data_IF_002055233231
#
_entry.id   IF_002055233231
#
_cell.length_a   1.000
_cell.length_b   1.000
_cell.length_c   1.000
_cell.angle_alpha   90.00
_cell.angle_beta   90.00
_cell.angle_gamma   90.00
#
_symmetry.space_group_name_H-M   'P 1'
#
loop_
_entity.id
_entity.type
_entity.pdbx_description
1 polymer ?
#
# COMPACT_ATOMS: atom_id res chain seq x y z
N UNK A 1 -9.43 27.53 -2.01
CA UNK A 1 -9.05 26.91 -3.18
C UNK A 1 -7.94 25.62 -3.21
N UNK A 2 -8.37 24.14 -3.38
CA UNK A 2 -7.04 23.09 -3.78
C UNK A 2 -5.99 23.54 -3.82
N UNK A 3 -4.95 23.74 -4.10
CA UNK A 3 -3.92 23.72 -4.39
C UNK A 3 -3.62 22.98 -6.18
N UNK A 4 -3.42 23.09 -7.35
CA UNK A 4 -3.28 22.33 -8.31
C UNK A 4 -1.86 22.28 -7.85
N UNK A 5 -1.55 20.49 -7.64
CA UNK A 5 -0.15 19.82 -7.10
C UNK A 5 0.75 19.40 -8.76
N UNK A 6 2.15 20.36 -8.88
CA UNK A 6 2.70 19.98 -10.05
C UNK A 6 3.49 18.62 -9.82
N UNK A 7 3.17 17.71 -10.15
CA UNK A 7 4.26 16.67 -10.02
C UNK A 7 6.00 17.31 -10.59
N UNK A 8 6.85 16.52 -9.80
CA UNK A 8 8.45 16.67 -10.40
C UNK A 8 9.35 17.90 -9.59
N UNK A 9 8.76 18.57 -8.58
CA UNK A 9 9.75 19.40 -8.21
C UNK A 9 10.48 18.69 -7.06
N UNK A 10 11.69 17.68 -7.24
CA UNK A 10 11.94 16.68 -6.38
C UNK A 10 13.76 17.54 -6.28
N UNK A 11 13.77 18.61 -6.79
CA UNK A 11 15.45 19.12 -5.94
C UNK A 11 15.90 19.37 -5.10
N UNK A 12 14.56 18.99 -4.24
CA UNK A 12 14.91 19.70 -2.52
C UNK A 12 14.96 17.98 -1.17
N UNK A 13 14.49 17.32 -2.34
CA UNK A 13 14.24 15.98 -0.99
C UNK A 13 16.02 15.69 -0.73
N UNK A 14 16.29 15.94 0.53
CA UNK A 14 17.12 14.96 1.31
C UNK A 14 16.81 13.63 1.53
N UNK A 15 17.46 12.88 1.47
CA UNK A 15 17.21 11.12 1.01
C UNK A 15 17.81 11.28 3.21
N UNK A 16 16.40 10.60 3.89
CA UNK A 16 16.68 10.12 5.04
C UNK A 16 17.60 9.03 5.45
N UNK A 17 18.71 9.20 5.71
CA UNK A 17 19.40 7.99 6.71
C UNK A 17 19.13 7.40 7.79
N UNK A 18 18.11 6.32 7.68
CA UNK A 18 17.59 5.96 9.06
C UNK A 18 19.02 5.26 9.79
N UNK A 19 18.57 5.72 11.08
CA UNK A 19 19.42 5.32 12.54
C UNK A 19 18.83 4.15 12.72
N UNK A 20 18.23 3.01 12.26
CA UNK A 20 17.51 1.91 12.95
C UNK A 20 18.72 0.91 13.42
N UNK A 21 18.87 0.03 14.08
CA UNK A 21 19.65 -0.89 14.60
C UNK A 21 19.55 -2.39 13.55
N UNK A 22 20.83 -2.29 12.84
CA UNK A 22 20.42 -3.89 11.84
C UNK A 22 19.77 -5.25 12.74
N UNK A 23 19.62 -5.21 13.06
CA UNK A 23 19.28 -6.43 14.24
C UNK A 23 17.74 -7.00 14.40
N UNK A 24 16.92 -6.00 13.84
CA UNK A 24 15.63 -5.97 13.88
C UNK A 24 15.00 -5.93 12.38
N UNK A 25 15.61 -5.26 11.22
CA UNK A 25 15.20 -5.59 10.19
C UNK A 25 15.22 -7.03 9.75
N UNK A 26 14.11 -7.46 8.67
CA UNK A 26 13.80 -8.22 7.69
C UNK A 26 15.68 -7.74 6.65
N UNK A 27 16.35 -8.89 6.54
CA UNK A 27 17.53 -8.29 5.61
C UNK A 27 17.06 -8.53 4.28
N UNK A 28 16.38 -6.84 3.96
CA UNK A 28 16.87 -6.47 2.64
C UNK A 28 17.66 -6.11 1.75
N UNK A 29 18.37 -7.16 1.04
CA UNK A 29 19.37 -7.05 0.10
C UNK A 29 19.01 -6.02 -1.23
N UNK A 30 19.25 -4.86 -0.46
CA UNK A 30 19.54 -3.68 -1.40
C UNK A 30 21.21 -3.24 -2.15
N UNK A 31 20.60 -3.54 -3.95
CA UNK A 31 21.90 -2.68 -4.13
C UNK A 31 22.60 -1.66 -3.56
N UNK A 32 23.96 -1.87 -3.97
CA UNK A 32 24.40 -0.34 -3.07
C UNK A 32 24.06 0.45 -4.22
N UNK A 33 23.38 1.58 -4.43
CA UNK A 33 23.28 2.82 -5.34
C UNK A 33 24.10 3.55 -5.30
N UNK A 34 25.50 3.43 -5.67
CA UNK A 34 26.73 4.39 -5.45
C UNK A 34 27.35 4.76 -7.00
N UNK A 35 26.28 5.06 -7.90
CA UNK A 35 26.57 6.01 -9.20
C UNK A 35 25.63 6.64 -9.16
N UNK A 36 25.85 7.89 -9.88
CA UNK A 36 25.14 9.14 -10.27
C UNK A 36 24.30 8.78 -11.66
N UNK A 37 24.94 7.80 -11.98
CA UNK A 37 24.00 7.52 -13.36
C UNK A 37 22.75 6.82 -13.06
N UNK A 38 22.55 6.57 -12.31
CA UNK A 38 21.60 5.41 -11.45
C UNK A 38 20.44 6.59 -11.06
N UNK A 39 20.84 7.67 -10.62
CA UNK A 39 19.62 8.83 -9.65
C UNK A 39 19.29 9.22 -11.35
N UNK A 40 20.48 10.08 -11.97
CA UNK A 40 19.51 10.17 -13.43
C UNK A 40 18.95 9.25 -14.31
N UNK A 41 19.06 8.41 -14.39
CA UNK A 41 17.94 6.84 -15.07
C UNK A 41 17.02 6.74 -14.01
N UNK A 42 16.83 7.15 -13.16
CA UNK A 42 15.51 7.34 -11.82
C UNK A 42 14.44 8.13 -11.78
N UNK A 43 15.09 9.73 -12.84
CA UNK A 43 14.61 10.50 -12.68
C UNK A 43 13.84 10.22 -14.27
N UNK A 44 14.70 9.36 -15.25
CA UNK A 44 13.65 9.30 -16.41
C UNK A 44 12.86 8.26 -16.53
N UNK A 45 12.80 7.61 -15.23
CA UNK A 45 11.72 6.78 -15.16
C UNK A 45 10.13 7.06 -15.24
N UNK A 46 9.04 6.82 -15.59
CA UNK A 46 7.70 7.16 -15.45
C UNK A 46 7.41 7.15 -13.97
N UNK A 47 6.84 8.29 -13.57
CA UNK A 47 6.73 8.24 -12.33
C UNK A 47 5.22 7.68 -11.31
N UNK A 48 4.73 7.35 -12.50
CA UNK A 48 2.97 6.55 -12.01
C UNK A 48 2.13 7.90 -12.34
N UNK A 49 2.26 9.39 -11.95
CA UNK A 49 1.41 10.14 -12.43
C UNK A 49 1.11 9.96 -13.78
N UNK A 50 1.53 9.37 -14.94
CA UNK A 50 0.92 9.27 -16.24
C UNK A 50 0.07 7.99 -16.01
N UNK A 51 -0.08 7.04 -15.17
CA UNK A 51 -1.32 6.03 -15.37
C UNK A 51 -2.38 6.78 -15.47
N UNK A 52 -3.03 6.02 -16.58
CA UNK A 52 -4.99 6.40 -16.49
C UNK A 52 -5.52 6.66 -15.28
N UNK A 53 -6.37 7.36 -14.96
CA UNK A 53 -7.49 7.73 -13.61
C UNK A 53 -8.16 7.01 -13.56
N UNK A 54 -8.33 6.51 -12.12
CA UNK A 54 -9.17 5.30 -12.14
C UNK A 54 -10.33 6.12 -11.84
N UNK A 55 -11.85 5.37 -11.47
CA UNK A 55 -12.89 5.46 -11.54
C UNK A 55 -13.05 4.97 -9.59
N UNK A 56 -13.20 5.14 -9.25
CA UNK A 56 -14.15 5.07 -7.87
C UNK A 56 -14.82 4.17 -8.07
N UNK A 57 -15.23 2.68 -7.50
CA UNK A 57 -16.20 1.41 -7.55
C UNK A 57 -17.46 2.58 -6.77
N UNK A 58 -18.22 2.88 -7.64
CA UNK A 58 -19.69 4.04 -7.13
C UNK A 58 -20.62 3.05 -6.27
N UNK A 59 -21.16 1.69 -6.40
CA UNK A 59 -21.38 0.44 -5.32
C UNK A 59 -20.82 0.34 -4.27
N UNK A 60 -19.23 0.83 -3.96
CA UNK A 60 -18.80 0.54 -2.54
C UNK A 60 -18.31 2.14 -1.89
N UNK A 61 -18.44 3.03 -2.66
CA UNK A 61 -17.52 4.34 -2.60
C UNK A 61 -18.46 5.68 -2.70
N UNK A 62 -19.06 6.23 -1.58
CA UNK A 62 -20.61 7.32 -2.13
C UNK A 62 -19.41 8.78 -2.61
N UNK A 63 -18.66 9.00 -1.83
CA UNK A 63 -17.79 10.28 -2.23
C UNK A 63 -16.80 10.00 -3.64
N UNK A 64 -17.21 11.26 -4.58
CA UNK A 64 -16.60 11.91 -5.72
C UNK A 64 -15.10 11.89 -5.38
N UNK A 65 -13.73 10.82 -6.22
CA UNK A 65 -12.79 11.40 -6.29
C UNK A 65 -12.37 12.96 -6.76
N UNK A 66 -11.40 13.70 -6.39
CA UNK A 66 -10.89 14.72 -7.28
C UNK A 66 -9.51 14.08 -8.18
N UNK A 67 -9.21 14.98 -9.59
CA UNK A 67 -8.66 13.82 -10.25
C UNK A 67 -7.10 13.28 -9.55
N UNK A 68 -6.24 14.34 -8.76
CA UNK A 68 -5.06 13.73 -8.31
C UNK A 68 -5.47 12.87 -7.39
N UNK A 69 -6.62 12.15 -7.11
CA UNK A 69 -6.87 11.08 -5.92
C UNK A 69 -6.85 9.96 -6.97
N UNK A 70 -7.66 10.39 -8.00
CA UNK A 70 -8.37 9.18 -9.12
C UNK A 70 -6.83 8.78 -9.61
N UNK A 71 -5.59 9.64 -10.20
CA UNK A 71 -4.26 9.06 -10.24
C UNK A 71 -3.30 8.32 -8.80
N UNK A 72 -3.51 8.72 -7.36
CA UNK A 72 -3.57 7.80 -6.49
C UNK A 72 -4.21 6.89 -6.36
N UNK A 73 -5.05 6.04 -6.52
CA UNK A 73 -5.59 5.27 -6.41
C UNK A 73 -5.76 4.28 -7.37
N UNK A 74 -4.77 4.87 -8.88
CA UNK A 74 -4.30 4.09 -9.88
C UNK A 74 -2.66 3.74 -9.78
N UNK A 75 -2.56 4.69 -9.33
CA UNK A 75 -1.05 4.26 -8.97
C UNK A 75 -0.89 2.98 -7.74
N UNK A 76 -2.19 3.23 -6.79
CA UNK A 76 -2.22 2.07 -5.49
C UNK A 76 -2.37 0.79 -6.06
N UNK A 77 -3.43 0.63 -6.70
CA UNK A 77 -3.91 -0.71 -8.01
C UNK A 77 -3.01 -1.08 -8.48
N UNK A 78 -2.22 -0.29 -9.65
CA UNK A 78 -1.20 -1.07 -10.46
C UNK A 78 0.36 -1.62 -9.49
N UNK A 79 0.32 -0.91 -8.23
CA UNK A 79 1.39 -1.56 -7.09
C UNK A 79 0.44 -2.93 -6.82
N UNK A 80 -0.32 -3.12 -6.92
CA UNK A 80 -0.66 -4.47 -6.25
C UNK A 80 -0.58 -5.78 -7.25
N UNK A 81 -0.69 -5.48 -8.63
CA UNK A 81 -0.42 -6.32 -9.40
C UNK A 81 1.52 -6.41 -9.93
N UNK A 82 1.96 -7.79 -9.91
CA UNK A 82 2.90 -8.24 -10.15
C UNK A 82 3.95 -7.78 -11.33
N UNK A 83 2.97 -7.70 -12.04
CA UNK A 83 3.32 -6.99 -13.68
C UNK A 83 2.45 -5.54 -13.77
N UNK A 84 2.81 -4.58 -12.61
CA UNK A 84 2.08 -3.63 -13.11
C UNK A 84 3.16 -2.69 -14.08
N UNK A 85 2.53 -1.64 -14.47
CA UNK A 85 2.92 -0.83 -15.17
C UNK A 85 4.51 -0.04 -14.66
N UNK A 86 4.15 0.17 -12.98
CA UNK A 86 4.91 0.86 -12.59
C UNK A 86 6.36 -0.15 -12.23
N UNK A 87 5.69 -1.06 -12.23
CA UNK A 87 6.83 -2.72 -12.28
C UNK A 87 7.90 -2.67 -13.41
N UNK A 88 6.62 -2.80 -14.39
CA UNK A 88 7.47 -3.16 -15.82
C UNK A 88 8.49 -1.66 -16.15
N UNK A 89 8.39 -0.61 -15.87
CA UNK A 89 8.70 0.28 -16.58
C UNK A 89 10.77 0.50 -15.62
N UNK A 90 11.02 -0.60 -14.81
CA UNK A 90 12.15 -0.56 -14.39
C UNK A 90 13.09 -1.59 -15.37
N UNK A 91 12.12 -2.47 -16.09
CA UNK A 91 13.10 -3.38 -16.78
C UNK A 91 12.58 -2.94 -18.49
N UNK A 92 14.33 -3.15 -19.29
CA UNK A 92 13.96 -2.81 -20.89
C UNK A 92 14.16 -4.23 -21.39
N UNK A 93 13.37 -4.57 -22.33
CA UNK A 93 13.36 -5.84 -23.29
C UNK A 93 14.62 -5.67 -24.19
N UNK A 94 15.21 -7.11 -24.42
CA UNK A 94 16.72 -6.98 -24.71
C UNK A 94 16.23 -7.50 -26.62
N UNK A 95 17.18 -6.97 -27.32
CA UNK A 95 16.70 -6.70 -28.95
C UNK A 95 16.55 -8.57 -29.31
N UNK A 96 15.76 -9.26 -30.19
CA UNK A 96 15.33 -10.30 -30.76
C UNK A 96 16.86 -10.80 -31.04
N UNK A 97 17.14 -12.19 -30.51
CA UNK A 97 18.03 -13.03 -30.25
C UNK A 97 19.44 -13.11 -29.25
N UNK A 98 19.15 -12.16 -28.32
CA UNK A 98 19.65 -12.22 -27.39
C UNK A 98 19.18 -13.69 -26.43
N UNK A 99 20.16 -13.89 -25.40
CA UNK A 99 19.70 -14.96 -24.81
C UNK A 99 18.85 -14.74 -23.10
N UNK A 100 18.92 -13.34 -23.16
CA UNK A 100 18.13 -12.96 -22.15
C UNK A 100 17.11 -12.05 -22.39
N UNK A 101 15.90 -12.25 -22.04
CA UNK A 101 14.88 -11.08 -22.57
C UNK A 101 14.66 -9.94 -21.85
N UNK A 102 15.03 -9.83 -21.04
CA UNK A 102 14.71 -8.43 -19.96
C UNK A 102 16.40 -8.46 -19.31
N UNK A 103 16.38 -7.07 -19.08
CA UNK A 103 17.49 -6.24 -18.38
C UNK A 103 16.89 -5.22 -17.57
N UNK A 104 17.31 -5.26 -15.84
CA UNK A 104 16.56 -4.30 -15.21
C UNK A 104 17.64 -2.75 -15.29
N UNK A 105 16.86 -1.94 -15.34
CA UNK A 105 17.45 -0.81 -15.91
C UNK A 105 18.48 0.21 -15.00
N UNK A 106 18.58 0.32 -13.54
CA UNK A 106 19.27 0.42 -12.74
C UNK A 106 20.19 -0.45 -12.35
N UNK A 107 20.27 -1.88 -12.31
CA UNK A 107 20.84 -2.67 -11.11
C UNK A 107 21.66 -3.10 -12.64
N UNK A 108 21.17 -3.39 -13.86
CA UNK A 108 21.87 -3.88 -14.75
C UNK A 108 21.57 -6.02 -14.71
N UNK A 109 20.97 -6.39 -13.82
CA UNK A 109 20.79 -6.99 -13.96
C UNK A 109 19.48 -8.08 -15.54
N UNK A 110 20.21 -9.37 -15.65
CA UNK A 110 19.91 -9.81 -16.81
C UNK A 110 18.96 -11.09 -16.45
N UNK A 111 17.47 -11.45 -16.77
CA UNK A 111 16.58 -12.48 -16.57
C UNK A 111 16.44 -13.16 -18.07
N UNK A 112 16.22 -14.57 -18.24
CA UNK A 112 16.25 -14.94 -19.42
C UNK A 112 14.61 -15.48 -19.09
N UNK A 113 13.50 -15.09 -18.32
CA UNK A 113 12.37 -15.42 -17.77
C UNK A 113 11.75 -14.32 -17.23
N UNK A 114 10.92 -13.88 -18.06
CA UNK A 114 9.65 -12.62 -17.45
C UNK A 114 9.01 -13.21 -16.32
N UNK A 115 8.84 -14.51 -16.35
CA UNK A 115 7.79 -15.06 -14.84
C UNK A 115 8.58 -14.60 -13.66
N UNK A 116 9.70 -15.11 -13.58
CA UNK A 116 10.81 -14.75 -12.15
C UNK A 116 10.97 -13.47 -11.81
N UNK A 117 10.01 -12.63 -12.73
CA UNK A 117 10.41 -11.00 -12.32
C UNK A 117 8.82 -10.73 -11.32
N UNK A 118 7.82 -11.27 -11.69
CA UNK A 118 6.42 -11.49 -11.66
C UNK A 118 7.17 -12.36 -9.76
N UNK A 119 7.76 -12.70 -9.22
CA UNK A 119 7.63 -13.69 -8.08
C UNK A 119 8.14 -13.18 -7.43
N UNK A 120 9.49 -11.55 -7.92
CA UNK A 120 10.36 -11.03 -6.91
C UNK A 120 9.87 -9.90 -6.62
N UNK A 121 8.97 -8.87 -7.46
CA UNK A 121 8.37 -7.61 -7.16
C UNK A 121 7.83 -7.40 -6.18
N UNK A 122 8.26 -6.59 -5.27
CA UNK A 122 7.79 -6.13 -3.95
C UNK A 122 6.51 -5.58 -4.10
N UNK A 123 5.46 -6.00 -3.71
CA UNK A 123 3.99 -4.84 -3.41
C UNK A 123 4.13 -4.67 -2.66
N UNK A 124 4.79 -3.67 -2.42
CA UNK A 124 4.49 -2.28 -1.41
C UNK A 124 4.16 -1.20 -2.23
N UNK A 125 3.46 -0.10 -0.98
CA UNK A 125 2.92 1.19 -1.57
C UNK A 125 3.36 2.11 -0.29
N UNK A 126 3.58 3.24 -0.90
CA UNK A 126 3.99 4.81 -0.31
C UNK A 126 3.73 5.68 -0.53
N UNK A 127 2.29 6.10 0.04
CA UNK A 127 1.37 7.52 -0.44
C UNK A 127 1.97 8.23 0.46
N UNK A 128 2.98 9.25 -0.10
CA UNK A 128 3.40 10.06 0.65
C UNK A 128 2.91 11.58 0.45
N UNK A 129 1.82 12.11 -0.32
CA UNK A 129 1.09 13.16 -0.58
C UNK A 129 0.89 13.95 0.27
N UNK A 130 1.01 15.36 0.48
CA UNK A 130 1.12 16.25 1.32
C UNK A 130 -0.24 16.17 2.34
N UNK A 131 -0.35 16.42 3.23
CA UNK A 131 -1.49 16.64 4.57
C UNK A 131 -2.75 17.39 3.82
N UNK A 132 -3.51 17.29 3.55
CA UNK A 132 -5.14 17.53 3.17
C UNK A 132 -5.34 17.16 1.87
N UNK A 133 -4.26 16.24 1.14
CA UNK A 133 -4.34 15.71 -0.05
C UNK A 133 -5.28 14.68 -0.24
N UNK A 134 -5.96 14.30 1.18
CA UNK A 134 -7.22 13.38 0.64
C UNK A 134 -6.58 11.83 0.80
N UNK A 135 -5.48 11.49 1.50
CA UNK A 135 -5.05 9.80 1.43
C UNK A 135 -6.09 8.94 2.25
N UNK A 136 -6.63 9.41 3.41
CA UNK A 136 -7.42 8.55 4.11
C UNK A 136 -8.31 8.09 2.93
N UNK A 137 -9.43 9.08 1.71
CA UNK A 137 -10.16 8.63 1.04
C UNK A 137 -9.61 7.96 -0.06
N UNK A 138 -8.21 7.94 -0.59
CA UNK A 138 -7.86 7.21 -1.37
C UNK A 138 -7.35 5.38 -0.49
N UNK A 139 -7.21 5.41 0.38
CA UNK A 139 -7.04 4.43 1.13
C UNK A 139 -8.74 3.42 1.15
N UNK A 140 -9.46 4.36 1.28
CA UNK A 140 -10.83 3.38 1.45
C UNK A 140 -10.92 3.05 0.35
N UNK A 141 -10.91 3.93 -0.71
CA UNK A 141 -11.46 3.80 -2.10
C UNK A 141 -10.33 2.35 -2.62
N UNK A 142 -9.39 2.51 -2.44
CA UNK A 142 -8.25 0.89 -2.70
C UNK A 142 -8.95 -0.49 -1.84
N UNK A 143 -9.73 -0.05 -0.53
CA UNK A 143 -10.30 -1.20 0.26
C UNK A 143 -12.01 -1.46 -0.71
N UNK A 144 -12.29 -0.61 -1.64
CA UNK A 144 -13.77 -0.66 -2.23
C UNK A 144 -12.78 -1.33 -3.51
N UNK A 145 -12.01 -0.93 -4.05
CA UNK A 145 -11.74 -1.34 -5.35
C UNK A 145 -11.27 -2.90 -5.47
N UNK A 146 -10.35 -3.45 -4.14
CA UNK A 146 -9.63 -5.00 -4.01
C UNK A 146 -10.96 -5.96 -3.85
N UNK A 147 -12.18 -4.91 -2.96
CA UNK A 147 -13.31 -5.70 -3.21
C UNK A 147 -13.87 -6.01 -4.24
N UNK A 148 -13.69 -5.73 -5.25
CA UNK A 148 -14.55 -5.62 -6.73
C UNK A 148 -14.10 -7.12 -7.50
N UNK A 149 -12.57 -6.86 -6.91
CA UNK A 149 -11.92 -8.08 -7.75
C UNK A 149 -11.69 -9.31 -7.01
N UNK A 150 -12.15 -9.63 -5.48
CA UNK A 150 -12.58 -10.49 -4.88
C UNK A 150 -13.67 -11.41 -5.02
N UNK A 151 -15.30 -10.26 -5.02
CA UNK A 151 -16.39 -10.81 -5.98
C UNK A 151 -16.29 -11.66 -6.89
N UNK A 152 -15.28 -11.49 -7.55
CA UNK A 152 -14.64 -12.51 -8.98
C UNK A 152 -13.97 -13.48 -8.60
N UNK A 153 -13.34 -13.71 -7.20
CA UNK A 153 -12.82 -14.74 -7.20
C UNK A 153 -13.62 -15.51 -5.94
N UNK A 154 -13.89 -16.97 -5.13
CA UNK A 154 -14.67 -17.21 -4.17
C UNK A 154 -13.77 -17.42 -2.84
N UNK A 155 -12.81 -17.05 -2.77
CA UNK A 155 -11.98 -16.76 -1.64
C UNK A 155 -11.97 -15.49 -0.54
N UNK A 156 -12.54 -15.82 0.41
CA UNK A 156 -13.04 -15.09 1.44
C UNK A 156 -12.48 -13.91 1.40
N UNK A 157 -13.16 -12.84 1.46
CA UNK A 157 -12.52 -11.38 1.68
C UNK A 157 -12.18 -11.49 2.85
N UNK A 158 -10.61 -11.56 2.70
CA UNK A 158 -9.61 -11.22 3.79
C UNK A 158 -9.90 -9.62 4.56
N UNK A 159 -9.99 -9.24 5.89
CA UNK A 159 -10.50 -7.74 6.20
C UNK A 159 -8.72 -6.70 5.92
N UNK A 160 -8.89 -5.84 5.78
CA UNK A 160 -7.73 -4.88 5.97
C UNK A 160 -7.38 -4.18 6.99
N UNK A 161 -6.29 -4.56 7.91
CA UNK A 161 -5.75 -3.48 8.73
C UNK A 161 -5.54 -2.27 9.12
N UNK A 162 -5.68 -1.41 9.78
CA UNK A 162 -5.41 0.13 9.35
C UNK A 162 -4.62 0.50 10.64
N UNK A 163 -3.48 0.84 10.95
CA UNK A 163 -2.47 0.95 12.33
C UNK A 163 -2.22 2.67 12.40
N UNK A 164 -3.01 3.50 12.81
CA UNK A 164 -2.69 4.50 13.05
C UNK A 164 -2.48 5.23 14.48
N UNK A 165 -1.65 6.38 14.71
CA UNK A 165 -1.91 7.27 16.26
C UNK A 165 -3.42 6.70 16.99
N UNK A 166 -3.18 6.86 18.53
CA UNK A 166 -5.04 6.64 18.71
C UNK A 166 -5.68 7.93 18.89
N UNK A 167 -5.21 9.29 18.55
CA UNK A 167 -5.98 10.15 18.14
C UNK A 167 -7.03 10.21 17.09
N UNK A 168 -6.32 9.34 16.08
CA UNK A 168 -7.06 9.57 14.60
C UNK A 168 -7.61 8.07 14.65
N UNK A 169 -8.24 7.19 15.46
CA UNK A 169 -9.19 5.78 15.06
C UNK A 169 -10.49 6.58 15.04
N UNK A 170 -11.42 7.32 15.67
CA UNK A 170 -12.38 7.59 15.95
C UNK A 170 -12.72 8.19 14.96
N UNK A 171 -11.65 8.69 14.02
CA UNK A 171 -11.51 10.19 12.95
C UNK A 171 -11.55 8.80 11.84
N UNK A 172 -10.93 7.96 11.80
CA UNK A 172 -10.73 6.88 10.73
C UNK A 172 -11.83 6.47 10.66
N UNK A 173 -12.56 5.95 11.83
CA UNK A 173 -13.80 5.27 11.34
C UNK A 173 -15.17 5.83 10.71
N UNK A 174 -14.95 7.54 11.11
CA UNK A 174 -15.97 8.04 11.05
C UNK A 174 -16.30 8.55 9.80
N UNK A 175 -14.58 8.63 9.10
CA UNK A 175 -14.87 9.09 7.37
C UNK A 175 -14.63 7.54 6.49
N UNK A 176 -14.84 6.40 7.11
CA UNK A 176 -14.81 5.12 6.44
C UNK A 176 -16.43 5.35 6.15
N UNK A 177 -17.55 5.32 7.19
CA UNK A 177 -18.94 5.64 7.34
C UNK A 177 -19.48 6.34 6.82
N UNK A 178 -18.72 8.25 6.57
CA UNK A 178 -19.10 9.04 5.69
C UNK A 178 -18.73 8.78 4.33
N UNK A 179 -17.47 7.90 3.79
CA UNK A 179 -17.10 7.66 2.53
C UNK A 179 -17.55 6.68 1.90
N UNK A 180 -18.29 5.65 2.44
CA UNK A 180 -18.58 4.09 1.89
C UNK A 180 -20.03 4.23 1.52
N UNK A 181 -20.66 3.17 0.67
CA UNK A 181 -22.16 3.01 0.85
C UNK A 181 -22.39 2.66 2.32
N UNK A 182 -23.68 2.56 2.22
CA UNK A 182 -24.49 2.32 3.41
C UNK A 182 -24.01 0.85 3.35
N UNK A 183 -23.98 0.10 4.78
CA UNK A 183 -23.92 -1.71 4.31
C UNK A 183 -22.36 -1.69 3.83
N UNK A 184 -21.56 -1.14 2.96
CA UNK A 184 -20.77 -1.80 1.67
C UNK A 184 -19.15 -1.80 3.00
N UNK A 185 -18.77 -1.03 3.61
CA UNK A 185 -17.13 -1.07 4.40
C UNK A 185 -17.96 -0.56 5.78
N UNK A 186 -17.30 -1.71 6.71
CA UNK A 186 -17.46 -1.59 8.06
C UNK A 186 -16.18 -1.52 8.60
N UNK A 187 -15.55 -0.47 9.07
CA UNK A 187 -14.39 -0.17 10.12
C UNK A 187 -15.41 -0.42 11.72
N UNK A 188 -13.90 -1.69 12.15
CA UNK A 188 -14.25 -1.72 13.23
C UNK A 188 -12.89 -1.65 14.12
N UNK A 189 -12.76 -0.82 15.72
CA UNK A 189 -12.25 -0.33 16.37
C UNK A 189 -11.64 -1.63 17.03
N UNK A 190 -10.24 -2.11 17.27
CA UNK A 190 -9.74 -2.44 17.64
C UNK A 190 -8.48 -2.12 18.51
N UNK A 191 -8.89 -0.96 19.43
CA UNK A 191 -8.05 -0.20 20.43
C UNK A 191 -8.89 -0.29 21.65
N UNK A 192 -7.87 -0.34 23.10
CA UNK A 192 -8.60 -0.03 24.50
C UNK A 192 -9.01 -1.52 25.11
N UNK A 193 -9.85 -1.03 26.21
CA UNK A 193 -9.81 -2.36 26.63
C UNK A 193 -11.15 -3.23 26.08
N UNK A 194 -11.60 -2.94 25.16
CA UNK A 194 -12.78 -3.35 24.79
C UNK A 194 -12.20 -4.60 23.17
N UNK A 195 -10.92 -4.29 23.12
CA UNK A 195 -9.87 -5.21 22.47
C UNK A 195 -10.24 -6.74 22.46
N UNK A 196 -10.13 -7.43 23.78
CA UNK A 196 -9.95 -8.49 24.26
C UNK A 196 -11.50 -9.40 24.27
N UNK A 197 -12.25 -9.06 23.87
CA UNK A 197 -13.53 -8.96 23.86
C UNK A 197 -14.13 -9.51 21.87
N UNK A 198 -12.89 -9.19 20.88
CA UNK A 198 -12.99 -9.58 19.78
C UNK A 198 -12.24 -10.78 19.35
N UNK A 199 -12.78 -11.74 18.80
CA UNK A 199 -12.42 -12.57 18.61
C UNK A 199 -12.57 -13.08 16.90
N UNK A 200 -11.72 -14.03 16.20
CA UNK A 200 -11.10 -14.48 14.93
C UNK A 200 -12.81 -14.23 14.24
N UNK A 201 -13.86 -14.84 14.45
CA UNK A 201 -15.12 -15.40 13.51
C UNK A 201 -15.75 -13.76 13.74
N UNK A 202 -15.25 -13.08 14.70
CA UNK A 202 -16.21 -11.53 14.91
C UNK A 202 -15.19 -10.85 14.03
N UNK A 203 -14.38 -10.71 13.80
CA UNK A 203 -13.26 -10.18 13.01
C UNK A 203 -13.67 -9.62 11.59
N UNK A 204 -13.77 -11.29 10.92
CA UNK A 204 -14.00 -11.61 9.72
C UNK A 204 -15.06 -11.13 9.13
N UNK A 205 -16.42 -10.65 10.27
CA UNK A 205 -17.48 -10.26 9.85
C UNK A 205 -17.52 -8.76 9.05
N UNK A 206 -16.34 -7.87 9.65
CA UNK A 206 -15.70 -6.32 9.27
C UNK A 206 -14.63 -6.47 8.11
N UNK A 207 -14.71 -5.44 7.57
CA UNK A 207 -13.47 -5.43 5.94
C UNK A 207 -12.49 -4.78 6.34
N UNK A 208 -12.81 -3.71 7.67
CA UNK A 208 -11.19 -2.80 8.24
C UNK A 208 -11.41 -2.69 9.59
N UNK A 209 -10.27 -3.26 10.43
CA UNK A 209 -10.04 -3.30 11.61
C UNK A 209 -9.01 -1.81 11.76
N UNK A 210 -9.26 -1.11 12.88
CA UNK A 210 -8.27 0.12 12.98
C UNK A 210 -8.13 -0.45 13.97
N UNK A 211 -6.86 0.38 14.16
CA UNK A 211 -5.64 0.09 15.53
C UNK A 211 -4.56 0.56 15.44
N UNK A 212 -4.17 0.59 16.53
CA UNK A 212 -2.64 1.60 17.17
C UNK A 212 -1.83 1.27 17.61
N UNK A 213 -0.46 1.51 16.94
CA UNK A 213 0.71 1.52 16.81
C UNK A 213 0.78 0.70 18.73
N UNK A 214 0.49 1.21 19.83
CA UNK A 214 0.84 0.83 20.95
C UNK A 214 0.05 -0.93 21.18
N UNK A 215 -1.05 -0.82 20.35
CA UNK A 215 -2.02 -1.90 20.61
C UNK A 215 -1.37 -3.43 19.84
N UNK A 216 -0.72 -3.15 18.61
CA UNK A 216 -0.15 -4.01 18.01
C UNK A 216 1.43 -4.47 18.92
N UNK A 217 2.14 -3.41 19.40
CA UNK A 217 3.21 -3.48 20.31
C UNK A 217 3.14 -4.01 21.79
N UNK A 218 1.93 -4.10 22.15
CA UNK A 218 1.20 -4.88 22.97
C UNK A 218 1.03 -6.38 23.13
N UNK A 219 0.63 -6.47 21.78
CA UNK A 219 -0.15 -7.80 21.56
C UNK A 219 0.71 -8.96 21.15
N UNK A 220 2.05 -8.24 20.24
CA UNK A 220 3.38 -8.79 20.42
C UNK A 220 4.31 -8.84 21.46
N UNK A 221 4.25 -8.15 22.64
CA UNK A 221 4.87 -8.33 24.15
C UNK A 221 4.13 -9.60 24.66
N UNK A 222 2.76 -10.44 24.23
CA UNK A 222 2.48 -10.97 24.81
C UNK A 222 3.06 -12.37 24.39
N UNK A 223 3.76 -13.44 25.57
CA UNK A 223 4.28 -14.26 25.18
C UNK A 223 4.14 -15.23 24.00
N UNK A 224 2.47 -15.71 24.09
CA UNK A 224 2.09 -16.19 23.29
C UNK A 224 1.23 -15.51 21.98
N UNK A 225 2.82 -15.24 21.15
CA UNK A 225 2.30 -14.88 19.78
C UNK A 225 0.96 -15.70 19.10
N UNK A 226 1.24 -17.15 19.39
CA UNK A 226 0.01 -18.26 18.67
C UNK A 226 -1.21 -18.09 19.55
N UNK A 227 -1.39 -17.25 20.34
CA UNK A 227 -2.78 -16.51 20.92
C UNK A 227 -3.33 -15.61 20.75
N UNK A 228 -2.68 -14.23 19.66
CA UNK A 228 -2.79 -13.10 19.71
C UNK A 228 -3.61 -13.36 18.33
N UNK A 229 -5.25 -13.17 17.60
CA UNK A 229 -5.58 -13.21 16.99
C UNK A 229 -5.05 -12.60 15.87
N UNK A 230 -4.49 -11.34 16.11
CA UNK A 230 -4.16 -10.10 15.01
C UNK A 230 -2.70 -10.75 13.85
N UNK A 231 -1.95 -11.87 14.65
CA UNK A 231 -0.87 -12.52 13.97
C UNK A 231 -1.67 -13.65 13.93
N UNK A 232 -2.48 -13.94 13.56
CA UNK A 232 -3.34 -15.37 13.06
C UNK A 232 -4.13 -15.00 11.42
N UNK A 233 -4.50 -13.73 11.69
CA UNK A 233 -5.17 -13.39 10.39
C UNK A 233 -4.84 -13.56 9.08
N UNK A 234 -4.56 -13.31 8.09
CA UNK A 234 -4.03 -13.28 6.96
C UNK A 234 -4.47 -11.55 6.38
N UNK A 235 -4.18 -10.78 6.73
CA UNK A 235 -4.76 -9.66 6.26
C UNK A 235 -4.74 -9.35 4.55
N UNK A 236 -5.71 -8.69 4.28
CA UNK A 236 -5.41 -8.45 2.76
C UNK A 236 -4.55 -7.65 2.75
N UNK A 237 -4.78 -6.14 3.29
CA UNK A 237 -4.03 -4.86 3.60
C UNK A 237 -3.46 -4.81 4.42
N UNK A 238 -2.56 -3.91 5.10
CA UNK A 238 -1.86 -3.38 6.42
C UNK A 238 -1.48 -2.14 5.94
N UNK A 239 -2.48 -1.25 6.39
CA UNK A 239 -1.98 0.42 6.00
C UNK A 239 -1.61 0.44 7.23
N UNK A 240 -0.48 1.77 7.42
CA UNK A 240 0.24 2.51 7.89
C UNK A 240 0.24 3.83 7.59
N UNK A 241 -0.91 4.57 8.80
CA UNK A 241 -0.73 6.15 8.52
C UNK A 241 -0.15 6.81 9.93
N UNK A 242 0.47 8.19 9.49
CA UNK A 242 1.42 8.45 10.16
C UNK A 242 2.72 8.00 10.72
N UNK A 243 3.31 7.11 9.67
CA UNK A 243 4.27 5.82 10.09
C UNK A 243 6.09 6.97 9.77
N UNK A 244 5.93 7.90 10.84
CA UNK A 244 7.41 8.55 10.91
C UNK A 244 8.52 8.37 11.29
#
# INVERSE_FOLDING_TARGET
MPKEYACNTHSQCQLFTPTFPASKLMPASYPSVSSLTSKQKLIQLPSGSDLPRMTRPHYIIQTPLIPHQKTGLAFLCDREIPNGQSACNFWATSPPGSTFNCRHIITNKFISKFESLLANTPLGRLLADDMGSGKTIQAIALNGTSKEWVITTPHHSTPTMIICPPCLITNLQSEISKHAQAGALHGKIYHGPTHHSLYEAKILKYNIIITSYNTINQECKQTNTSTSFIFKINWHHIILDEAQ
#
